data_IF_650759450401
#
_entry.id   IF_650759450401
#
_cell.length_a   1.000
_cell.length_b   1.000
_cell.length_c   1.000
_cell.angle_alpha   90.00
_cell.angle_beta   90.00
_cell.angle_gamma   90.00
#
_symmetry.space_group_name_H-M   'P 1'
#
loop_
_entity.id
_entity.type
_entity.pdbx_description
1 polymer ?
#
# COMPACT_ATOMS: atom_id res chain seq x y z
N UNK A 1 6.89 28.13 -4.38
CA UNK A 1 5.83 27.31 -4.33
C UNK A 1 5.83 26.02 -3.45
N UNK A 2 4.82 25.63 -3.02
CA UNK A 2 4.49 25.06 -2.42
C UNK A 2 4.80 23.64 -2.96
N UNK A 3 5.39 22.33 -2.46
CA UNK A 3 5.41 21.57 -2.81
C UNK A 3 4.36 20.78 -3.35
N UNK A 4 2.93 20.95 -3.08
CA UNK A 4 1.90 20.42 -2.88
C UNK A 4 0.52 21.34 -3.94
N UNK A 5 -0.40 20.41 -4.37
CA UNK A 5 -1.58 20.93 -5.13
C UNK A 5 -2.65 20.66 -4.21
N UNK A 6 -3.63 21.10 -4.88
CA UNK A 6 -5.23 20.69 -4.36
C UNK A 6 -5.75 19.68 -4.85
N UNK A 7 -6.77 18.83 -4.46
CA UNK A 7 -7.47 17.95 -5.74
C UNK A 7 -8.66 18.02 -5.74
N UNK A 8 -8.62 18.28 -7.05
CA UNK A 8 -10.49 17.86 -7.69
C UNK A 8 -11.04 16.84 -7.20
N UNK A 9 -12.98 16.89 -7.67
CA UNK A 9 -12.97 15.79 -7.43
C UNK A 9 -13.41 14.60 -8.86
N UNK A 10 -13.44 13.45 -8.71
CA UNK A 10 -12.96 12.71 -9.74
C UNK A 10 -14.40 12.26 -10.29
N UNK A 11 -15.39 12.92 -9.46
CA UNK A 11 -17.48 12.58 -9.87
C UNK A 11 -17.55 10.85 -9.48
N UNK A 12 -16.90 10.49 -9.19
CA UNK A 12 -16.35 8.91 -9.01
C UNK A 12 -16.62 8.35 -7.23
N UNK A 13 -17.62 8.25 -6.50
CA UNK A 13 -18.30 8.24 -5.07
C UNK A 13 -17.01 7.52 -4.39
N UNK A 14 -16.47 6.04 -4.98
CA UNK A 14 -15.78 5.69 -3.99
C UNK A 14 -14.02 6.03 -4.74
N UNK A 15 -13.76 6.68 -5.29
CA UNK A 15 -12.87 7.44 -5.86
C UNK A 15 -12.31 8.44 -5.02
N UNK A 16 -13.82 9.70 -4.87
CA UNK A 16 -13.61 10.80 -4.23
C UNK A 16 -13.57 10.85 -2.35
N UNK A 17 -14.52 9.42 -2.72
CA UNK A 17 -14.08 8.84 -0.71
C UNK A 17 -13.07 8.28 -0.53
N UNK A 18 -11.88 8.24 -1.11
CA UNK A 18 -10.38 8.05 -1.13
C UNK A 18 -9.59 9.42 -0.95
N UNK A 19 -10.15 10.76 -1.40
CA UNK A 19 -8.86 11.50 -1.71
C UNK A 19 -9.05 12.56 -0.51
N UNK A 20 -7.94 12.65 0.28
CA UNK A 20 -7.44 13.50 1.24
C UNK A 20 -7.73 15.85 1.03
N UNK A 21 -7.53 15.46 -0.22
CA UNK A 21 -7.46 16.74 -0.80
C UNK A 21 -6.46 17.10 -1.39
N UNK A 22 -5.53 17.06 -0.96
CA UNK A 22 -4.27 17.73 -0.79
C UNK A 22 -3.16 16.08 -1.91
N UNK A 23 -2.79 16.57 -2.67
CA UNK A 23 -1.77 15.93 -2.96
C UNK A 23 -0.09 16.33 -3.59
N UNK A 24 1.10 15.52 -3.57
CA UNK A 24 2.37 16.43 -4.16
C UNK A 24 2.33 16.78 -5.39
N UNK A 25 2.97 18.20 -5.83
CA UNK A 25 2.71 18.69 -7.24
C UNK A 25 3.74 18.29 -8.08
N UNK A 26 3.77 17.47 -9.25
CA UNK A 26 4.77 17.03 -9.59
C UNK A 26 5.64 17.90 -10.56
N UNK A 27 5.23 19.14 -10.47
CA UNK A 27 5.73 20.22 -11.07
C UNK A 27 6.78 20.49 -10.19
N UNK A 28 6.70 20.61 -9.43
CA UNK A 28 7.41 20.66 -7.98
C UNK A 28 8.36 19.78 -7.55
N UNK A 29 7.78 18.81 -6.79
CA UNK A 29 8.06 17.76 -6.47
C UNK A 29 8.19 16.34 -7.70
N UNK A 30 9.37 16.40 -8.40
CA UNK A 30 9.57 15.80 -9.61
C UNK A 30 9.75 14.54 -9.23
N UNK A 31 10.28 13.90 -7.98
CA UNK A 31 10.23 12.62 -7.40
C UNK A 31 10.16 12.33 -5.96
N UNK A 32 9.57 11.31 -5.84
CA UNK A 32 8.69 11.23 -4.40
C UNK A 32 10.40 10.67 -3.56
N UNK A 33 11.05 11.20 -2.99
CA UNK A 33 11.93 10.74 -2.19
C UNK A 33 11.67 9.90 -1.06
N UNK A 34 12.40 8.86 -0.45
CA UNK A 34 12.06 8.32 0.68
C UNK A 34 13.49 7.83 1.40
N UNK A 35 13.46 8.02 2.90
CA UNK A 35 14.61 7.77 3.98
C UNK A 35 14.12 7.24 5.07
N UNK A 36 14.95 6.56 5.49
CA UNK A 36 15.32 6.06 7.12
C UNK A 36 15.66 6.37 8.34
N UNK A 37 15.26 7.52 8.48
CA UNK A 37 16.32 8.05 9.54
C UNK A 37 16.83 7.53 10.71
N UNK A 38 18.33 7.24 11.13
CA UNK A 38 18.47 6.57 12.27
C UNK A 38 18.73 7.81 13.29
N UNK A 39 18.61 8.79 13.23
CA UNK A 39 18.76 9.65 15.08
C UNK A 39 17.24 10.92 14.45
N UNK A 40 16.98 11.20 15.76
CA UNK A 40 15.82 12.32 15.82
C UNK A 40 16.19 13.47 15.17
N UNK A 41 17.32 13.75 14.75
CA UNK A 41 18.17 14.88 14.44
C UNK A 41 18.13 15.38 12.84
N UNK A 42 17.80 14.26 12.39
CA UNK A 42 17.27 13.88 10.98
C UNK A 42 16.13 14.73 11.00
N UNK A 43 15.35 15.26 11.19
CA UNK A 43 13.62 15.56 11.73
C UNK A 43 14.18 16.83 12.40
N UNK A 44 14.63 18.12 11.25
CA UNK A 44 15.81 18.99 11.37
C UNK A 44 14.70 20.53 12.24
N UNK A 45 13.68 20.45 12.47
CA UNK A 45 12.87 21.15 13.09
C UNK A 45 11.86 20.42 14.22
N UNK A 46 12.34 20.03 15.22
CA UNK A 46 12.03 19.10 16.19
C UNK A 46 11.29 20.12 17.49
N UNK A 47 11.11 21.06 17.37
CA UNK A 47 10.26 21.88 18.33
C UNK A 47 8.80 21.30 18.12
N UNK A 48 8.23 21.14 16.98
CA UNK A 48 6.69 20.48 16.80
C UNK A 48 6.88 19.18 16.61
N UNK A 49 7.54 18.27 16.98
CA UNK A 49 7.91 16.90 16.26
C UNK A 49 8.06 16.20 17.68
N UNK A 50 6.75 15.60 18.21
CA UNK A 50 6.70 15.53 19.49
C UNK A 50 7.43 13.88 19.29
N UNK A 51 6.90 13.30 17.93
CA UNK A 51 7.17 11.32 17.33
C UNK A 51 9.21 12.06 17.38
N UNK A 52 9.75 12.49 16.91
CA UNK A 52 11.01 12.84 16.97
C UNK A 52 11.87 13.02 18.04
N UNK A 53 11.18 13.64 18.93
CA UNK A 53 11.72 13.93 20.72
C UNK A 53 11.33 13.08 21.46
N UNK A 54 10.43 12.12 21.00
CA UNK A 54 9.40 11.04 22.55
C UNK A 54 10.94 9.82 22.23
N UNK A 55 11.63 9.91 24.01
CA UNK A 55 12.58 8.88 24.34
C UNK A 55 12.16 7.59 23.21
N UNK A 56 11.12 7.40 22.63
CA UNK A 56 11.19 5.73 22.10
C UNK A 56 11.54 6.12 20.76
N UNK A 57 11.95 6.90 20.32
CA UNK A 57 12.74 7.49 19.19
C UNK A 57 13.57 5.97 18.27
N UNK A 58 12.94 5.34 17.19
CA UNK A 58 14.40 4.68 16.42
C UNK A 58 14.12 4.60 15.40
N UNK A 59 15.11 3.99 14.91
CA UNK A 59 15.41 3.79 13.36
C UNK A 59 14.16 2.36 12.93
N UNK A 60 13.60 2.25 11.73
CA UNK A 60 12.74 1.24 11.13
C UNK A 60 14.01 0.12 11.29
N UNK A 61 13.71 -1.42 11.12
CA UNK A 61 14.49 -2.38 11.07
C UNK A 61 14.80 -2.21 9.54
N UNK A 62 15.25 -3.44 9.19
CA UNK A 62 16.01 -3.75 8.68
C UNK A 62 15.06 -4.46 7.05
N UNK A 63 14.04 -5.33 8.06
CA UNK A 63 12.94 -6.12 7.50
C UNK A 63 11.97 -4.64 6.49
N UNK A 64 11.84 -3.52 7.45
CA UNK A 64 11.01 -2.66 7.44
C UNK A 64 11.05 -1.64 5.95
N UNK A 65 12.60 -1.40 6.03
CA UNK A 65 13.10 -0.75 5.09
C UNK A 65 13.49 -1.67 3.48
N UNK A 66 13.23 -2.84 4.13
CA UNK A 66 12.95 -3.68 2.64
C UNK A 66 11.65 -3.89 1.96
N UNK A 67 10.76 -3.82 3.00
CA UNK A 67 9.46 -3.77 2.51
C UNK A 67 8.84 -2.46 2.12
N UNK A 68 9.56 -1.27 2.78
CA UNK A 68 9.22 -0.23 1.94
C UNK A 68 9.89 0.47 0.44
N UNK A 69 10.94 -0.39 0.64
CA UNK A 69 11.66 0.09 -0.62
C UNK A 69 10.70 -0.88 -1.87
N UNK A 70 10.27 -2.53 -1.56
CA UNK A 70 9.16 -3.25 -2.50
C UNK A 70 7.91 -2.35 -2.29
N UNK A 71 7.05 -1.72 -1.33
CA UNK A 71 6.09 -1.49 -1.71
C UNK A 71 5.75 0.37 -2.51
N UNK A 72 7.07 1.14 -2.27
CA UNK A 72 7.41 2.17 -3.30
C UNK A 72 7.70 2.03 -4.43
N UNK A 73 8.34 1.05 -4.79
CA UNK A 73 9.43 1.12 -5.79
C UNK A 73 10.60 1.59 -5.53
N UNK A 74 11.28 1.54 -7.01
CA UNK A 74 12.31 2.11 -7.29
C UNK A 74 13.78 2.75 -6.68
N UNK A 75 13.92 1.53 -6.04
CA UNK A 75 15.17 1.83 -5.08
C UNK A 75 16.25 1.60 -6.27
N UNK A 76 17.27 2.52 -6.83
CA UNK A 76 18.47 1.93 -7.77
C UNK A 76 19.64 1.03 -6.91
N UNK A 77 19.72 0.07 -7.79
CA UNK A 77 20.45 -1.14 -7.47
C UNK A 77 20.03 -2.04 -6.34
N UNK A 78 18.45 -1.98 -6.30
CA UNK A 78 17.73 -3.21 -5.36
C UNK A 78 16.77 -3.65 -6.24
N UNK A 79 17.24 -5.01 -5.91
CA UNK A 79 16.35 -6.06 -6.61
C UNK A 79 15.37 -6.36 -5.40
N UNK A 80 14.17 -6.19 -5.57
CA UNK A 80 12.91 -6.36 -4.95
C UNK A 80 12.61 -7.84 -4.72
N UNK A 81 11.91 -7.92 -3.29
CA UNK A 81 11.91 -9.32 -2.93
C UNK A 81 10.53 -9.64 -3.29
N UNK A 82 9.41 -8.72 -2.81
CA UNK A 82 7.80 -8.61 -3.80
C UNK A 82 8.01 -7.39 -4.98
N UNK A 83 7.58 -7.85 -5.84
CA UNK A 83 7.90 -6.92 -7.32
C UNK A 83 6.65 -6.55 -8.01
N UNK A 84 5.75 -6.80 -7.35
CA UNK A 84 4.58 -6.51 -8.20
C UNK A 84 3.17 -5.24 -7.03
N UNK A 85 2.70 -4.23 -7.51
CA UNK A 85 1.66 -3.63 -7.38
C UNK A 85 2.64 -2.37 -6.51
N UNK A 86 3.85 -2.29 -6.60
CA UNK A 86 4.05 -0.81 -5.73
C UNK A 86 3.90 0.03 -6.45
N UNK A 87 3.92 1.70 -5.44
CA UNK A 87 3.27 2.66 -5.79
C UNK A 87 3.92 2.87 -7.14
N UNK A 88 5.36 2.79 -7.62
CA UNK A 88 5.64 3.36 -8.78
C UNK A 88 5.50 2.81 -10.05
N UNK A 89 4.93 1.23 -9.80
CA UNK A 89 4.17 0.55 -10.91
C UNK A 89 2.72 0.65 -11.17
N UNK A 90 1.97 1.97 -10.23
CA UNK A 90 0.32 1.89 -10.28
C UNK A 90 0.54 3.60 -10.78
N UNK A 91 1.13 4.49 -10.54
CA UNK A 91 1.34 5.77 -10.81
C UNK A 91 2.33 6.11 -11.51
N UNK A 92 2.26 7.06 -12.52
CA UNK A 92 3.45 7.47 -13.04
C UNK A 92 3.83 8.99 -12.74
N UNK A 93 4.36 8.43 -11.24
CA UNK A 93 5.31 9.22 -10.83
C UNK A 93 6.55 8.39 -10.48
N UNK A 94 7.64 9.09 -10.01
CA UNK A 94 9.31 8.65 -9.82
C UNK A 94 8.99 8.45 -8.20
N UNK A 95 9.70 7.51 -8.43
CA UNK A 95 10.01 7.16 -6.58
C UNK A 95 11.26 7.15 -6.14
N UNK A 96 12.47 7.50 -5.25
CA UNK A 96 13.68 7.50 -4.83
C UNK A 96 13.87 7.12 -3.59
N UNK A 97 14.78 5.78 -3.22
CA UNK A 97 15.38 5.81 -1.90
C UNK A 97 16.59 6.55 -1.94
N UNK A 98 16.83 7.44 -1.10
CA UNK A 98 17.83 8.33 -0.45
C UNK A 98 18.23 7.98 1.01
N UNK A 99 19.64 8.54 1.14
CA UNK A 99 20.43 8.04 2.25
C UNK A 99 19.86 8.98 3.50
N UNK A 100 19.44 8.67 4.22
CA UNK A 100 19.36 9.83 5.27
C UNK A 100 21.16 9.98 5.70
N UNK A 101 20.89 11.58 6.47
CA UNK A 101 22.18 11.95 6.28
C UNK A 101 22.77 11.54 7.90
N UNK A 102 21.96 11.09 8.73
CA UNK A 102 22.50 10.28 10.01
C UNK A 102 22.66 11.84 10.72
N UNK A 103 23.26 13.18 10.65
CA UNK A 103 22.86 14.03 11.72
C UNK A 103 22.75 14.99 10.32
N UNK A 104 21.69 16.33 11.33
CA UNK A 104 21.13 17.21 10.44
C UNK A 104 20.21 16.81 9.49
N UNK A 105 19.30 18.25 9.34
CA UNK A 105 18.06 17.83 8.31
C UNK A 105 17.91 16.72 7.20
N UNK A 106 17.43 15.83 7.40
CA UNK A 106 16.89 14.90 6.04
C UNK A 106 15.95 15.53 5.03
N UNK A 107 15.93 16.05 4.14
CA UNK A 107 15.41 16.36 2.87
C UNK A 107 14.64 15.13 2.03
N UNK A 108 14.78 14.34 2.73
CA UNK A 108 13.52 13.38 1.49
C UNK A 108 12.19 13.89 1.98
N UNK A 109 10.94 13.26 0.95
CA UNK A 109 10.16 13.90 1.29
C UNK A 109 9.19 12.71 2.19
N UNK A 110 9.32 11.28 2.41
CA UNK A 110 8.59 10.73 3.53
C UNK A 110 10.17 10.24 3.98
N UNK A 111 10.03 9.94 5.62
CA UNK A 111 11.06 9.65 6.10
C UNK A 111 10.34 8.50 7.64
N UNK A 112 10.73 7.44 7.24
CA UNK A 112 10.69 6.59 7.99
C UNK A 112 10.98 5.94 9.55
N UNK A 113 9.93 6.20 10.44
CA UNK A 113 11.15 5.79 11.79
C UNK A 113 9.54 5.23 12.50
N UNK A 114 10.34 4.92 13.88
CA UNK A 114 9.82 3.98 15.26
C UNK A 114 9.14 5.30 16.07
N UNK A 115 8.37 5.77 16.55
CA UNK A 115 7.31 6.28 17.85
C UNK A 115 7.01 5.84 18.81
N UNK A 116 6.51 6.12 20.03
CA UNK A 116 5.26 5.81 20.87
C UNK A 116 5.18 7.34 21.20
N UNK A 117 5.39 8.38 20.97
CA UNK A 117 4.95 9.58 21.23
C UNK A 117 4.00 10.36 20.58
N UNK A 118 3.33 9.40 20.09
CA UNK A 118 1.52 9.85 19.82
C UNK A 118 0.69 8.21 20.04
N UNK A 119 0.22 8.99 21.53
CA UNK A 119 -0.44 8.07 22.21
C UNK A 119 -1.67 7.39 21.76
N UNK A 120 -1.93 6.14 21.65
CA UNK A 120 -2.56 4.81 21.03
C UNK A 120 -2.60 4.39 19.40
N UNK A 121 -1.98 4.96 18.58
CA UNK A 121 -1.99 5.12 17.18
C UNK A 121 -1.00 3.52 17.00
N UNK A 122 -1.39 2.67 15.92
CA UNK A 122 -0.63 1.75 15.71
C UNK A 122 0.34 2.30 15.37
N UNK A 123 0.16 2.65 14.12
CA UNK A 123 1.16 3.61 12.90
C UNK A 123 0.23 4.52 12.64
N UNK A 124 0.91 5.37 11.98
CA UNK A 124 0.18 6.98 11.14
C UNK A 124 0.92 7.39 10.25
N UNK A 125 0.52 8.18 9.31
CA UNK A 125 1.32 9.49 8.25
C UNK A 125 0.80 10.83 7.86
N UNK A 126 1.21 11.15 8.09
CA UNK A 126 1.28 12.74 7.30
C UNK A 126 0.63 12.92 6.01
N UNK A 127 -0.45 13.33 5.99
CA UNK A 127 -0.30 13.59 4.36
C UNK A 127 0.30 14.67 3.55
N UNK A 128 0.15 14.80 2.48
CA UNK A 128 0.82 15.65 1.66
C UNK A 128 0.66 17.22 2.27
N UNK A 129 1.30 18.07 3.01
CA UNK A 129 0.71 19.06 3.67
C UNK A 129 1.39 20.55 3.02
N UNK A 130 0.80 21.08 2.62
CA UNK A 130 1.07 22.63 1.85
C UNK A 130 0.82 24.05 3.13
N UNK A 131 1.38 23.62 4.27
CA UNK A 131 1.64 25.05 4.77
C UNK A 131 1.08 26.51 4.28
N UNK A 132 -0.24 26.28 4.59
CA UNK A 132 -0.77 27.97 4.44
C UNK A 132 0.22 29.09 5.38
N UNK A 133 0.97 28.41 6.03
CA UNK A 133 1.41 29.15 7.32
C UNK A 133 3.16 29.59 7.35
N UNK A 134 3.81 28.75 6.48
CA UNK A 134 5.33 28.52 6.27
C UNK A 134 5.64 28.50 4.36
N UNK A 135 6.57 29.66 4.23
CA UNK A 135 6.78 29.48 2.90
C UNK A 135 7.96 28.10 2.56
N UNK A 136 7.93 27.01 3.69
CA UNK A 136 8.93 26.03 3.04
C UNK A 136 7.82 24.48 3.35
N UNK A 137 6.87 24.85 3.38
CA UNK A 137 5.73 23.86 4.05
C UNK A 137 5.75 23.16 5.28
N UNK A 138 5.17 22.57 5.51
CA UNK A 138 5.20 21.44 6.74
C UNK A 138 6.30 20.69 6.65
N UNK A 139 7.25 20.19 7.21
CA UNK A 139 8.26 19.26 7.34
C UNK A 139 7.82 18.26 7.53
N UNK A 140 6.92 18.03 8.12
CA UNK A 140 5.87 16.46 8.58
C UNK A 140 5.24 16.09 7.23
N UNK A 141 4.31 16.57 6.46
CA UNK A 141 4.16 15.74 5.28
C UNK A 141 4.95 14.78 4.39
N UNK A 142 4.11 13.72 4.58
CA UNK A 142 4.63 12.51 4.10
C UNK A 142 5.82 11.71 5.07
N UNK A 143 6.00 12.04 6.14
CA UNK A 143 6.50 11.23 7.49
C UNK A 143 5.36 10.15 7.75
N UNK A 144 5.84 8.68 7.81
CA UNK A 144 5.07 7.53 8.66
C UNK A 144 5.99 7.40 9.89
N UNK A 145 5.29 6.46 10.80
CA UNK A 145 5.46 6.65 12.22
C UNK A 145 5.13 5.33 12.31
N UNK A 146 5.85 4.31 13.18
CA UNK A 146 5.38 3.19 13.73
C UNK A 146 5.73 2.93 14.84
N UNK A 147 4.26 2.41 15.48
CA UNK A 147 4.37 2.44 17.26
C UNK A 147 5.34 1.00 17.50
N UNK A 148 6.08 1.19 18.61
CA UNK A 148 6.79 -0.20 18.96
C UNK A 148 5.74 -1.54 19.66
N UNK A 149 4.25 -0.67 20.15
CA UNK A 149 3.27 -1.68 20.83
C UNK A 149 2.32 -2.40 20.16
N UNK A 150 3.09 -2.29 18.50
CA UNK A 150 2.68 -3.65 17.78
C UNK A 150 3.79 -4.46 16.61
N UNK A 151 3.38 -5.54 16.39
CA UNK A 151 5.07 -6.06 15.81
C UNK A 151 4.58 -5.43 13.61
N UNK A 152 5.48 -4.60 14.23
CA UNK A 152 6.18 -4.04 12.52
C UNK A 152 7.52 -4.44 12.28
N UNK A 153 8.18 -5.05 12.95
CA UNK A 153 10.05 -5.13 12.91
C UNK A 153 9.35 -5.92 11.50
N UNK A 154 9.18 -6.93 11.45
CA UNK A 154 9.19 -7.82 9.92
C UNK A 154 7.84 -8.11 9.15
N UNK A 155 7.66 -6.80 8.34
CA UNK A 155 6.64 -7.20 7.25
C UNK A 155 6.73 -8.25 6.21
N UNK A 156 5.74 -8.56 6.18
CA UNK A 156 5.67 -9.66 5.27
C UNK A 156 4.17 -10.00 4.41
N UNK A 157 4.08 -10.14 3.14
CA UNK A 157 3.10 -10.22 2.72
C UNK A 157 1.70 -10.49 2.93
N UNK A 158 0.91 -10.15 2.88
CA UNK A 158 -0.62 -10.61 3.21
C UNK A 158 -0.86 -10.63 4.77
N UNK A 159 0.47 -9.74 5.84
CA UNK A 159 0.26 -9.61 7.18
C UNK A 159 -0.80 -8.51 7.63
N UNK A 160 -0.80 -8.34 8.79
CA UNK A 160 -1.34 -7.01 9.03
C UNK A 160 -0.12 -5.45 8.57
N UNK A 161 1.43 -6.58 9.20
CA UNK A 161 2.20 -5.50 9.43
C UNK A 161 2.22 -5.63 7.87
N UNK A 162 2.34 -5.73 6.60
CA UNK A 162 2.60 -5.13 5.49
C UNK A 162 1.03 -4.58 5.19
N UNK A 163 0.28 -4.75 5.17
CA UNK A 163 -0.72 -3.80 5.51
C UNK A 163 -0.68 -2.37 5.82
N UNK A 164 -0.33 -2.34 7.01
CA UNK A 164 -0.46 -1.39 7.77
C UNK A 164 0.84 -0.37 6.73
N UNK A 165 2.31 -0.77 6.48
CA UNK A 165 3.02 -0.23 5.73
C UNK A 165 2.46 0.64 4.41
N UNK A 166 1.81 -0.16 3.18
CA UNK A 166 0.66 0.31 2.35
C UNK A 166 -0.10 1.36 2.62
N UNK A 167 -0.64 0.84 3.62
CA UNK A 167 -1.91 1.99 4.64
C UNK A 167 -1.34 3.20 4.51
N UNK A 168 -0.08 3.71 5.46
CA UNK A 168 0.21 4.52 5.83
C UNK A 168 1.19 5.32 4.57
N UNK A 169 1.65 4.48 3.69
CA UNK A 169 2.16 5.21 2.48
C UNK A 169 1.03 5.99 1.95
N UNK A 170 -0.28 5.04 1.51
CA UNK A 170 -1.31 6.06 1.10
C UNK A 170 -2.31 7.09 1.37
N UNK A 171 -1.68 7.34 2.70
CA UNK A 171 -1.84 8.35 3.69
C UNK A 171 -0.82 9.56 2.76
N UNK A 172 0.59 8.89 2.83
CA UNK A 172 1.70 9.96 2.70
C UNK A 172 1.79 10.34 1.18
N UNK A 173 0.60 9.67 0.18
CA UNK A 173 0.28 10.10 -0.77
C UNK A 173 -0.86 10.86 -1.13
N UNK A 174 -1.86 11.10 0.05
CA UNK A 174 -2.65 11.94 0.04
C UNK A 174 -4.16 11.29 -0.01
N UNK A 175 -4.48 10.04 0.41
CA UNK A 175 -5.37 8.96 0.60
C UNK A 175 -5.98 9.14 2.04
N UNK A 176 -7.07 9.27 2.33
CA UNK A 176 -7.84 9.25 3.32
C UNK A 176 -9.13 7.84 3.66
N UNK A 177 -9.49 7.63 4.69
CA UNK A 177 -10.03 6.19 5.35
C UNK A 177 -11.39 6.37 4.25
N UNK A 178 -11.37 5.12 3.78
CA UNK A 178 -12.78 5.08 3.32
C UNK A 178 -14.11 5.39 4.04
N UNK A 179 -13.99 5.56 4.89
CA UNK A 179 -15.45 5.70 6.14
C UNK A 179 -15.51 6.80 6.28
N UNK A 180 -14.55 8.19 5.90
CA UNK A 180 -14.54 8.99 6.64
C UNK A 180 -15.00 10.06 5.65
N UNK A 181 -16.11 11.16 5.81
CA UNK A 181 -16.27 12.36 4.55
C UNK A 181 -15.21 13.18 4.76
N UNK A 182 -14.85 14.29 4.21
CA UNK A 182 -14.46 15.02 3.87
C UNK A 182 -13.52 15.23 2.34
N UNK A 183 -12.10 15.55 1.90
CA UNK A 183 -11.80 16.03 0.59
C UNK A 183 -12.34 16.30 0.03
N UNK A 184 -11.81 16.81 -1.29
CA UNK A 184 -12.82 17.58 -2.01
C UNK A 184 -14.43 17.46 -2.92
N UNK A 185 -14.30 16.15 -2.36
CA UNK A 185 -16.30 15.61 -2.54
C UNK A 185 -16.93 15.52 -1.42
N UNK A 186 -16.38 15.69 -0.17
CA UNK A 186 -17.04 15.75 1.19
C UNK A 186 -18.11 14.71 1.53
N UNK A 187 -17.14 13.43 1.15
CA UNK A 187 -18.10 12.05 0.85
C UNK A 187 -17.35 10.69 1.09
N UNK A 188 -17.89 9.85 1.81
CA UNK A 188 -16.70 8.62 2.23
C UNK A 188 -17.03 7.62 0.80
N UNK A 189 -16.77 6.67 0.73
CA UNK A 189 -17.21 5.31 -0.06
C UNK A 189 -18.42 5.13 0.26
N UNK A 190 -18.98 4.37 -0.77
CA UNK A 190 -20.49 3.60 -0.49
C UNK A 190 -19.93 2.55 -0.10
N UNK A 191 -21.14 2.55 1.31
CA UNK A 191 -21.03 1.34 2.14
C UNK A 191 -20.96 -0.03 1.79
N UNK A 192 -21.47 -0.17 0.87
CA UNK A 192 -21.21 -1.59 -0.40
C UNK A 192 -19.92 -1.91 -1.15
N UNK A 193 -18.89 -0.85 -0.85
CA UNK A 193 -17.48 -0.89 -1.26
C UNK A 193 -16.55 -0.42 -0.29
N UNK A 194 -16.91 0.01 0.85
CA UNK A 194 -16.13 0.38 2.10
C UNK A 194 -15.36 -0.96 2.85
N UNK A 195 -14.88 -1.79 2.59
CA UNK A 195 -13.78 -2.75 2.78
C UNK A 195 -12.88 -3.16 2.00
N UNK A 196 -12.02 -3.30 2.99
CA UNK A 196 -10.04 -4.13 2.41
C UNK A 196 -10.46 -4.58 0.88
N UNK A 197 -11.69 -5.35 1.05
CA UNK A 197 -11.64 -5.99 -0.91
C UNK A 197 -11.66 -4.76 -1.73
N UNK A 198 -11.81 -3.73 -1.22
CA UNK A 198 -11.85 -2.59 -2.53
C UNK A 198 -10.84 -1.98 -2.07
N UNK A 199 -10.68 -1.38 -0.67
CA UNK A 199 -9.43 -0.41 -0.72
C UNK A 199 -8.32 -0.32 0.62
N UNK A 200 -7.37 -0.63 0.58
CA UNK A 200 -6.46 -0.60 1.73
C UNK A 200 -6.53 0.52 2.87
N UNK A 201 -7.11 1.34 2.55
CA UNK A 201 -7.87 2.55 3.61
C UNK A 201 -9.09 2.40 4.00
N UNK A 202 -9.28 1.34 3.85
CA UNK A 202 -10.74 0.80 4.92
C UNK A 202 -10.32 0.73 6.02
N UNK A 203 -11.03 0.54 7.30
CA UNK A 203 -11.24 0.16 8.34
C UNK A 203 -11.47 -0.85 8.41
N UNK A 204 -12.45 -1.62 7.61
CA UNK A 204 -13.64 -2.41 7.53
C UNK A 204 -13.07 -4.00 6.76
N UNK A 205 -12.69 -5.23 7.40
CA UNK A 205 -12.00 -6.41 6.72
C UNK A 205 -13.14 -6.88 5.84
N UNK A 206 -14.38 -6.66 6.17
CA UNK A 206 -15.38 -6.66 4.73
C UNK A 206 -16.90 -5.81 4.90
N UNK A 207 -17.16 -6.19 3.71
CA UNK A 207 -18.62 -5.23 3.75
C UNK A 207 -19.47 -5.47 4.60
N UNK A 208 -19.81 -4.22 5.45
CA UNK A 208 -20.32 -4.50 6.99
C UNK A 208 -19.70 -4.39 7.63
N UNK A 209 -18.52 -4.99 8.20
CA UNK A 209 -17.96 -5.07 9.51
C UNK A 209 -17.52 -3.64 10.43
N UNK A 210 -17.23 -3.88 11.53
CA UNK A 210 -17.02 -2.33 12.15
C UNK A 210 -15.21 -1.52 12.00
N UNK A 211 -15.96 -0.59 12.26
CA UNK A 211 -14.86 0.16 11.97
C UNK A 211 -13.64 0.57 13.56
N UNK A 212 -14.57 0.08 14.48
CA UNK A 212 -13.64 0.20 15.81
C UNK A 212 -13.39 -1.19 16.27
N UNK A 213 -12.29 -1.40 16.87
CA UNK A 213 -11.98 -2.47 17.27
C UNK A 213 -10.77 -3.42 16.57
N UNK A 214 -10.31 -2.69 15.03
CA UNK A 214 -9.34 -3.41 14.65
C UNK A 214 -9.98 -4.01 13.53
N UNK A 215 -8.82 -4.51 12.61
CA UNK A 215 -8.94 -5.60 11.86
C UNK A 215 -9.67 -7.17 12.28
N UNK A 216 -10.34 -8.11 11.84
CA UNK A 216 -10.87 -9.36 11.87
C UNK A 216 -9.75 -10.52 11.43
N UNK A 217 -9.13 -10.13 10.10
CA UNK A 217 -8.82 -10.94 8.89
C UNK A 217 -7.82 -12.09 9.53
N UNK A 218 -7.93 -13.36 9.37
CA UNK A 218 -6.59 -14.47 9.46
C UNK A 218 -5.15 -13.34 9.51
N UNK A 219 -4.42 -14.26 9.74
CA UNK A 219 -3.38 -13.78 9.89
C UNK A 219 -2.16 -13.66 8.69
N UNK A 220 -2.56 -14.64 7.74
CA UNK A 220 -2.36 -14.10 5.94
C UNK A 220 -3.23 -13.59 5.16
N UNK A 221 -3.94 -12.74 5.89
CA UNK A 221 -5.75 -12.68 4.85
C UNK A 221 -5.88 -10.97 5.17
N UNK A 222 -4.88 -10.55 4.71
CA UNK A 222 -4.71 -8.92 4.54
C UNK A 222 -4.30 -8.57 3.45
N UNK A 223 -4.52 -7.84 2.24
CA UNK A 223 -4.65 -7.52 0.61
C UNK A 223 -3.09 -7.66 1.04
N UNK A 224 -2.93 -7.95 -0.52
CA UNK A 224 -1.25 -8.14 -0.84
C UNK A 224 -0.33 -6.49 -1.29
N UNK A 225 -1.82 -5.91 -2.67
CA UNK A 225 -0.73 -5.10 -3.59
C UNK A 225 -2.38 -3.57 -2.67
N UNK A 226 -2.14 -2.23 -3.31
CA UNK A 226 -2.91 -1.61 -3.31
C UNK A 226 -4.67 -2.10 -4.24
N UNK A 227 -5.66 -1.75 -3.57
CA UNK A 227 -6.71 -2.68 -4.14
C UNK A 227 -7.45 -1.66 -4.81
N UNK A 228 -8.64 -2.08 -5.87
CA UNK A 228 -9.07 -1.61 -6.71
C UNK A 228 -9.36 0.01 -6.73
N UNK A 229 -9.72 0.67 -6.04
CA UNK A 229 -10.49 1.81 -5.32
C UNK A 229 -8.70 2.57 -4.90
N UNK A 230 -7.89 2.32 -4.41
CA UNK A 230 -6.88 3.02 -4.20
C UNK A 230 -6.15 3.33 -5.58
N UNK A 231 -5.86 2.27 -6.45
CA UNK A 231 -5.07 2.48 -7.63
C UNK A 231 -6.02 3.57 -8.32
N UNK A 232 -7.24 3.65 -8.61
CA UNK A 232 -8.22 4.45 -9.49
C UNK A 232 -7.87 5.65 -8.83
N UNK A 233 -8.05 6.07 -7.18
CA UNK A 233 -7.58 7.37 -6.72
C UNK A 233 -6.23 7.81 -7.03
N UNK A 234 -5.25 6.61 -6.47
CA UNK A 234 -3.74 7.06 -6.86
C UNK A 234 -3.46 7.74 -7.91
N UNK A 235 -4.19 7.29 -9.64
CA UNK A 235 -4.20 7.22 -10.29
C UNK A 235 -5.04 8.88 -11.50
N UNK A 236 -5.96 9.18 -10.54
CA UNK A 236 -6.17 10.03 -10.93
C UNK A 236 -5.68 11.21 -10.62
N UNK A 237 -4.91 11.02 -8.99
CA UNK A 237 -4.07 12.10 -8.63
C UNK A 237 -2.92 12.15 -9.77
N UNK A 238 -2.16 11.25 -9.90
CA UNK A 238 -0.80 11.09 -10.39
C UNK A 238 -0.53 11.07 -11.59
N UNK A 239 -1.53 10.26 -12.18
CA UNK A 239 -1.73 9.52 -14.15
C UNK A 239 -1.36 8.30 -13.73
N UNK A 240 -1.57 7.41 -14.56
CA UNK A 240 -1.80 6.06 -14.55
C UNK A 240 0.21 5.04 -15.49
N UNK A 241 0.48 4.70 -14.78
CA UNK A 241 1.74 3.97 -15.11
C UNK A 241 1.53 3.04 -15.91
N UNK A 242 1.01 3.55 -17.20
CA UNK A 242 0.68 2.30 -18.61
C UNK A 242 2.61 1.80 -19.07
N UNK A 243 3.68 2.50 -18.31
CA UNK A 243 4.95 1.12 -18.76
C UNK A 243 4.69 0.05 -17.96
N UNK A 244 3.70 -0.25 -16.86
CA UNK A 244 4.20 -1.05 -16.56
C UNK A 244 3.35 -2.58 -16.52
N UNK A 245 4.24 -3.77 -17.49
CA UNK A 245 3.77 -4.59 -17.51
C UNK A 245 3.41 -4.38 -19.38
N UNK A 246 3.77 -3.33 -20.10
CA UNK A 246 3.00 -3.23 -21.40
C UNK A 246 3.24 -4.15 -22.35
N UNK A 247 4.00 -5.12 -22.45
CA UNK A 247 3.89 -6.25 -23.15
C UNK A 247 3.43 -7.46 -22.94
N UNK A 248 3.44 -8.52 -23.35
CA UNK A 248 2.61 -9.52 -22.96
C UNK A 248 2.95 -10.50 -22.61
N UNK A 249 2.05 -10.21 -21.15
CA UNK A 249 2.76 -10.66 -19.44
C UNK A 249 1.88 -11.74 -19.09
N UNK A 250 2.76 -12.97 -18.59
CA UNK A 250 1.47 -14.28 -17.81
C UNK A 250 1.69 -14.31 -16.78
N UNK A 251 0.61 -14.32 -15.86
CA UNK A 251 0.50 -14.02 -14.48
C UNK A 251 0.54 -15.68 -14.05
N UNK A 252 0.72 -15.96 -13.06
CA UNK A 252 0.99 -17.32 -12.64
C UNK A 252 1.19 -17.46 -11.07
N UNK A 253 -0.12 -18.42 -10.44
CA UNK A 253 0.29 -18.29 -8.99
C UNK A 253 0.11 -20.18 -8.61
N UNK A 254 0.85 -20.10 -7.78
CA UNK A 254 1.81 -21.39 -6.99
C UNK A 254 0.06 -21.99 -6.33
N UNK A 255 -0.46 -23.14 -6.46
CA UNK A 255 -1.50 -22.90 -5.90
C UNK A 255 -1.22 -23.61 -3.65
N UNK A 256 0.05 -24.50 -4.03
CA UNK A 256 0.57 -24.56 -2.81
C UNK A 256 1.30 -23.59 -1.65
N UNK A 257 1.58 -22.26 -2.41
CA UNK A 257 2.82 -21.58 -1.94
C UNK A 257 1.77 -19.80 -1.13
N UNK A 258 0.63 -19.53 -2.55
CA UNK A 258 0.09 -18.47 -2.98
C UNK A 258 1.05 -17.23 -3.72
N UNK A 259 2.27 -17.52 -3.87
CA UNK A 259 3.44 -17.21 -4.62
C UNK A 259 2.82 -16.54 -6.07
N UNK A 260 2.15 -15.42 -6.79
CA UNK A 260 2.65 -15.02 -7.87
C UNK A 260 4.43 -14.99 -8.74
N UNK A 261 4.25 -15.60 -9.97
CA UNK A 261 5.00 -15.46 -10.77
C UNK A 261 4.95 -14.41 -12.11
N UNK A 262 5.07 -13.66 -12.48
CA UNK A 262 5.23 -12.98 -13.52
C UNK A 262 6.37 -13.05 -14.74
N UNK A 263 6.01 -13.62 -15.95
CA UNK A 263 6.81 -14.33 -17.00
C UNK A 263 6.39 -13.20 -18.66
N UNK A 264 7.41 -12.53 -19.29
CA UNK A 264 7.39 -11.89 -20.39
C UNK A 264 7.61 -12.99 -21.55
N UNK A 265 7.11 -12.38 -22.52
CA UNK A 265 6.96 -13.30 -24.04
C UNK A 265 9.08 -13.35 -24.09
N UNK A 266 9.54 -14.86 -23.87
CA UNK A 266 10.55 -14.85 -23.79
C UNK A 266 11.32 -14.52 -22.86
N UNK A 267 10.71 -14.81 -21.82
CA UNK A 267 11.85 -14.83 -20.12
C UNK A 267 11.14 -15.69 -19.45
N UNK A 268 11.55 -16.24 -18.21
CA UNK A 268 11.38 -17.36 -17.55
C UNK A 268 10.57 -16.41 -16.93
N UNK A 269 9.81 -17.07 -15.92
CA UNK A 269 8.61 -16.40 -14.36
C UNK A 269 9.28 -16.34 -13.25
N UNK A 270 9.29 -14.53 -13.18
CA UNK A 270 10.08 -14.82 -11.96
C UNK A 270 8.88 -14.43 -10.88
N UNK A 271 9.28 -14.93 -9.72
CA UNK A 271 8.86 -14.66 -8.70
C UNK A 271 8.47 -13.23 -7.95
N UNK A 272 7.16 -13.31 -7.27
CA UNK A 272 6.74 -11.62 -6.87
C UNK A 272 6.80 -11.63 -5.63
N UNK A 273 7.02 -12.77 -4.63
CA UNK A 273 6.70 -12.86 -3.30
C UNK A 273 5.94 -13.75 -2.64
N UNK A 274 6.15 -14.55 -1.48
CA UNK A 274 5.83 -15.34 -0.93
C UNK A 274 4.55 -14.58 -0.10
N UNK A 275 3.08 -15.15 0.15
CA UNK A 275 2.47 -14.82 1.46
C UNK A 275 2.83 -15.32 2.37
N UNK A 276 3.20 -14.43 3.67
CA UNK A 276 3.65 -14.84 5.23
C UNK A 276 5.12 -15.20 5.30
N UNK A 277 6.23 -15.00 3.43
CA UNK A 277 7.52 -15.14 3.64
C UNK A 277 7.85 -16.40 3.75
N UNK A 278 9.21 -16.78 3.14
CA UNK A 278 9.68 -18.14 2.96
C UNK A 278 9.17 -19.24 4.02
N UNK A 279 9.56 -18.81 5.29
CA UNK A 279 8.52 -19.62 6.03
C UNK A 279 7.75 -20.11 6.48
N UNK A 280 6.72 -19.19 5.77
CA UNK A 280 5.48 -19.21 6.03
C UNK A 280 4.80 -20.97 5.85
N UNK A 281 3.72 -21.06 7.13
CA UNK A 281 3.42 -22.28 7.06
C UNK A 281 2.44 -22.60 5.70
N UNK A 282 1.53 -23.75 5.49
CA UNK A 282 0.92 -24.08 4.37
C UNK A 282 -0.42 -23.33 3.92
N UNK A 283 -1.36 -23.26 5.23
CA UNK A 283 -1.85 -21.90 5.08
C UNK A 283 -2.04 -20.66 4.85
N UNK A 284 -0.77 -19.87 4.92
CA UNK A 284 -0.72 -19.32 4.54
C UNK A 284 -0.62 -19.16 2.56
N UNK A 285 -0.85 -19.58 2.56
CA UNK A 285 -1.06 -19.48 0.78
C UNK A 285 -2.00 -18.83 -0.05
N UNK A 286 -2.58 -17.43 1.17
CA UNK A 286 -3.46 -16.87 0.36
C UNK A 286 -3.23 -15.98 -1.16
N UNK A 287 -4.03 -15.73 -1.78
CA UNK A 287 -3.81 -15.01 -3.05
C UNK A 287 -5.04 -13.96 -2.25
N UNK A 288 -4.94 -12.58 -2.65
CA UNK A 288 -5.66 -11.54 -1.98
C UNK A 288 -4.84 -10.42 -2.52
N UNK A 289 -5.03 -9.72 -3.86
CA UNK A 289 -4.21 -9.11 -4.84
C UNK A 289 -5.26 -8.61 -5.90
N UNK A 290 -4.99 -6.93 -6.54
CA UNK A 290 -5.21 -6.58 -6.84
C UNK A 290 -4.23 -6.90 -8.53
N UNK A 291 -4.57 -7.27 -9.58
CA UNK A 291 -3.93 -6.80 -10.71
C UNK A 291 -3.91 -5.44 -11.56
N UNK A 292 -2.71 -4.47 -11.50
CA UNK A 292 -2.80 -3.55 -12.48
C UNK A 292 -2.09 -4.08 -13.48
N UNK A 293 -2.11 -3.60 -14.94
CA UNK A 293 -1.15 -4.08 -16.12
C UNK A 293 -1.58 -2.95 -17.21
N UNK A 294 -0.33 -2.24 -17.76
CA UNK A 294 -0.76 -1.12 -18.62
C UNK A 294 -0.60 -1.25 -19.93
N UNK A 295 -0.69 -2.71 -20.16
CA UNK A 295 -1.04 -2.85 -21.69
C UNK A 295 -0.82 -4.41 -22.14
N UNK A 296 -1.01 -4.57 -23.39
CA UNK A 296 -0.43 -5.53 -24.20
C UNK A 296 -1.64 -6.59 -24.16
N UNK A 297 -1.27 -8.14 -24.40
CA UNK A 297 -2.08 -9.28 -24.46
C UNK A 297 -1.37 -10.21 -23.70
N UNK A 298 -2.48 -10.39 -22.22
CA UNK A 298 -1.88 -10.95 -20.95
C UNK A 298 -2.89 -12.20 -20.59
N UNK A 299 -2.00 -12.67 -20.35
CA UNK A 299 -2.67 -14.09 -19.71
C UNK A 299 -2.16 -14.78 -18.15
N UNK A 300 -3.13 -15.28 -17.76
CA UNK A 300 -3.41 -15.97 -16.36
C UNK A 300 -3.05 -17.02 -16.98
N UNK A 301 -1.78 -17.87 -16.24
CA UNK A 301 -1.53 -19.59 -16.52
C UNK A 301 -2.53 -20.18 -15.27
N UNK A 302 -3.40 -20.51 -15.26
CA UNK A 302 -3.36 -21.48 -14.40
C UNK A 302 -3.51 -23.01 -14.54
N UNK A 303 -2.30 -23.03 -15.41
CA UNK A 303 -2.78 -24.88 -15.77
C UNK A 303 -1.45 -25.71 -14.85
N UNK A 304 -1.42 -24.94 -13.65
CA UNK A 304 -0.84 -25.66 -12.66
C UNK A 304 -1.82 -26.10 -11.62
N UNK A 305 -3.44 -25.82 -11.72
CA UNK A 305 -4.33 -25.58 -10.84
C UNK A 305 -4.86 -27.31 -11.17
N UNK A 306 -5.38 -28.06 -10.11
CA UNK A 306 -6.13 -29.29 -10.31
C UNK A 306 -7.65 -29.67 -9.40
N UNK A 307 -7.81 -27.97 -9.31
CA UNK A 307 -9.17 -27.56 -9.04
C UNK A 307 -9.94 -26.65 -10.04
N UNK A 308 -11.40 -26.42 -9.39
CA UNK A 308 -11.73 -25.62 -10.22
C UNK A 308 -11.62 -24.25 -9.94
N UNK A 309 -11.74 -23.13 -11.06
CA UNK A 309 -11.35 -21.96 -10.93
C UNK A 309 -12.47 -21.54 -11.57
N UNK A 310 -12.70 -20.12 -11.61
CA UNK A 310 -13.82 -19.00 -11.59
C UNK A 310 -12.90 -17.55 -12.05
N UNK A 311 -13.01 -17.60 -13.73
CA UNK A 311 -12.12 -16.50 -13.81
C UNK A 311 -13.18 -15.19 -14.81
N UNK A 312 -12.72 -14.06 -14.34
CA UNK A 312 -13.62 -12.91 -14.52
C UNK A 312 -12.48 -11.62 -14.82
N UNK A 313 -12.48 -11.87 -16.19
CA UNK A 313 -10.86 -10.99 -16.43
C UNK A 313 -11.66 -9.03 -17.02
N UNK A 314 -12.83 -8.90 -16.55
CA UNK A 314 -13.44 -7.63 -16.77
C UNK A 314 -12.36 -6.55 -15.73
N UNK A 315 -12.10 -5.46 -16.04
CA UNK A 315 -11.59 -4.42 -14.91
C UNK A 315 -12.91 -4.01 -14.34
N UNK A 316 -12.75 -4.33 -13.02
CA UNK A 316 -13.92 -4.21 -11.71
C UNK A 316 -14.19 -5.35 -11.34
N UNK A 317 -13.63 -6.94 -11.80
CA UNK A 317 -14.30 -7.88 -11.04
C UNK A 317 -13.53 -8.71 -10.66
N UNK A 318 -14.28 -9.64 -9.64
CA UNK A 318 -13.06 -10.65 -9.26
C UNK A 318 -13.20 -12.49 -9.74
N UNK A 319 -11.68 -12.80 -9.62
CA UNK A 319 -11.41 -13.80 -10.09
C UNK A 319 -10.86 -14.45 -8.75
N UNK A 320 -11.29 -15.93 -8.97
CA UNK A 320 -10.96 -17.22 -8.32
C UNK A 320 -9.98 -18.13 -8.27
N UNK A 321 -8.79 -18.18 -7.97
CA UNK A 321 -7.71 -19.53 -8.37
C UNK A 321 -8.30 -20.23 -7.77
N UNK A 322 -8.38 -20.77 -6.52
CA UNK A 322 -8.70 -22.10 -5.94
C UNK A 322 -9.38 -21.07 -4.03
N UNK A 323 -10.78 -22.34 -4.01
CA UNK A 323 -11.35 -21.71 -2.79
C UNK A 323 -10.31 -21.61 -1.28
N UNK A 324 -9.01 -22.38 -0.93
CA UNK A 324 -8.48 -22.62 -0.13
C UNK A 324 -7.55 -21.41 -0.13
N UNK A 325 -7.21 -20.65 -1.51
CA UNK A 325 -6.24 -19.33 -0.97
C UNK A 325 -7.39 -18.52 -1.19
N UNK A 326 -8.84 -18.35 -0.93
CA UNK A 326 -9.45 -17.08 -0.63
C UNK A 326 -8.82 -16.85 1.03
N UNK A 327 -8.90 -15.22 0.90
CA UNK A 327 -8.63 -14.50 2.69
C UNK A 327 -10.05 -15.04 3.38
N UNK A 328 -9.78 -15.03 4.31
CA UNK A 328 -11.06 -15.18 5.51
C UNK A 328 -10.54 -13.91 5.95
N UNK A 329 -11.59 -13.10 6.30
CA UNK A 329 -12.08 -11.67 6.73
C UNK A 329 -12.55 -11.80 7.93
N UNK A 330 -13.14 -12.41 8.85
CA UNK A 330 -13.46 -12.77 9.80
C UNK A 330 -13.26 -14.01 10.37
N UNK A 331 -12.19 -13.94 10.83
CA UNK A 331 -11.03 -15.73 11.14
C UNK A 331 -11.74 -15.52 12.83
N UNK A 332 -11.93 -14.84 13.76
CA UNK A 332 -12.14 -14.47 14.75
C UNK A 332 -13.70 -14.47 15.32
N UNK A 333 -14.50 -14.22 14.49
CA UNK A 333 -16.48 -13.65 14.55
C UNK A 333 -16.96 -14.58 13.97
N UNK A 334 -17.02 -14.58 12.82
CA UNK A 334 -18.03 -15.75 12.08
C UNK A 334 -17.28 -16.49 11.08
N UNK A 335 -17.34 -17.59 11.02
CA UNK A 335 -16.85 -18.89 9.83
C UNK A 335 -17.59 -18.80 8.66
N UNK A 336 -16.50 -18.72 7.49
CA UNK A 336 -17.08 -18.26 5.98
C UNK A 336 -16.77 -17.13 5.50
N UNK A 337 -16.27 -15.84 6.14
CA UNK A 337 -16.41 -14.99 5.37
C UNK A 337 -15.10 -14.61 4.62
N UNK A 338 -15.41 -14.73 3.57
CA UNK A 338 -14.36 -14.68 2.51
C UNK A 338 -14.14 -13.89 1.58
N UNK A 339 -13.09 -13.28 1.14
CA UNK A 339 -12.79 -12.53 0.20
C UNK A 339 -13.56 -12.94 -0.73
N UNK A 340 -14.40 -12.13 -2.05
CA UNK A 340 -15.04 -12.02 -2.85
C UNK A 340 -14.33 -13.05 -3.76
N UNK A 341 -12.87 -12.90 -3.93
CA UNK A 341 -12.46 -13.78 -4.98
C UNK A 341 -10.64 -13.21 -4.52
N UNK A 342 -9.82 -13.79 -5.06
CA UNK A 342 -8.06 -13.83 -4.99
C UNK A 342 -7.40 -13.24 -5.78
N UNK A 343 -8.19 -12.68 -6.77
CA UNK A 343 -7.08 -11.36 -8.33
C UNK A 343 -8.48 -10.56 -8.40
N UNK A 344 -8.35 -9.29 -8.16
CA UNK A 344 -8.76 -8.46 -8.56
C UNK A 344 -8.54 -7.25 -9.92
N UNK A 345 -9.19 -7.25 -10.99
CA UNK A 345 -9.04 -6.59 -12.32
C UNK A 345 -9.00 -4.90 -11.83
N UNK A 346 -7.45 -4.23 -12.17
CA UNK A 346 -7.72 -3.27 -11.99
C UNK A 346 -7.73 -2.62 -13.79
#
# INVERSE_FOLDING_TARGET
MSGTSAVSTSGIQNVDGLLGGVKWDEAVVATITYSFPTVAGAYADTSDYLEATDPSFASISVQQQVAARDILGSATGYTPLFRYGSFASVVDYAFANVASPGAGADTAIMRLAVTNGNDNSTAFAYYPDAIETSPVGDPRGGDSWYSTNFEYSAPTLGTYSWLTHVHEFGHAMGLKHGHETGGPGNTAMASDRDSMEFSLMSYRSFIGADTVGGYVNEEYGYAQTLMLYDIAALQFMYGANYATHDGATIYRWDPLTGEMSIGEAGGGPVGQGRPGGLSAPAHANRVFLTVWDGGGADTYDLSNYATDVSIDLRPGQWSVTAPDQLANLDAFSVAGNFACGNVFNA
#
